data_IF_607848642069
#
_entry.id   IF_607848642069
#
_cell.length_a   1.000
_cell.length_b   1.000
_cell.length_c   1.000
_cell.angle_alpha   90.00
_cell.angle_beta   90.00
_cell.angle_gamma   90.00
#
_symmetry.space_group_name_H-M   'P 1'
#
loop_
_entity.id
_entity.type
_entity.pdbx_description
1 polymer ?
#
# COMPACT_ATOMS: atom_id res chain seq x y z
N UNK A 1 -15.35 -3.79 -21.96
CA UNK A 1 -14.07 -4.11 -20.57
C UNK A 1 -14.71 -3.53 -19.76
N UNK A 2 -13.81 -4.76 -18.89
CA UNK A 2 -13.99 -4.47 -17.56
C UNK A 2 -13.07 -4.93 -16.68
N UNK A 3 -12.01 -3.49 -16.33
CA UNK A 3 -10.80 -3.83 -15.59
C UNK A 3 -11.27 -3.76 -14.02
N UNK A 4 -10.72 -4.29 -13.46
CA UNK A 4 -10.90 -4.11 -11.91
C UNK A 4 -9.25 -3.79 -11.50
N UNK A 5 -8.91 -2.82 -11.42
CA UNK A 5 -7.98 -1.98 -10.79
C UNK A 5 -7.72 -1.92 -8.84
N UNK A 6 -6.95 -3.10 -8.77
CA UNK A 6 -6.50 -2.72 -7.25
C UNK A 6 -6.01 -1.56 -6.28
N UNK A 7 -5.32 -1.42 -5.91
CA UNK A 7 -5.02 0.20 -5.33
C UNK A 7 -3.47 -0.08 -5.90
N UNK A 8 -2.84 1.35 -6.14
CA UNK A 8 -2.18 1.44 -6.54
C UNK A 8 -0.68 1.22 -6.01
N UNK A 9 -0.42 1.05 -5.36
CA UNK A 9 0.49 0.26 -4.47
C UNK A 9 0.54 -0.83 -4.67
N UNK A 10 -0.40 -1.92 -5.53
CA UNK A 10 -0.32 -3.19 -6.15
C UNK A 10 0.22 -3.46 -7.51
N UNK A 11 0.57 -1.95 -7.95
CA UNK A 11 1.40 -2.27 -9.05
C UNK A 11 2.99 -2.86 -9.15
N UNK A 12 3.54 -3.53 -10.32
CA UNK A 12 4.38 -4.59 -9.77
C UNK A 12 5.56 -3.39 -9.57
N UNK A 13 5.99 -1.96 -10.25
CA UNK A 13 7.07 -1.33 -10.43
C UNK A 13 6.59 -0.62 -8.51
N UNK A 14 5.77 -0.35 -8.37
CA UNK A 14 5.22 0.39 -6.78
C UNK A 14 5.94 -0.63 -5.79
N UNK A 15 5.31 -1.74 -6.05
CA UNK A 15 5.50 -3.02 -5.24
C UNK A 15 7.10 -2.90 -4.63
N UNK A 16 8.06 -3.37 -5.93
CA UNK A 16 9.14 -3.44 -5.74
C UNK A 16 10.24 -2.29 -4.73
N UNK A 17 9.87 -0.94 -5.29
CA UNK A 17 10.46 -0.24 -5.06
C UNK A 17 9.80 0.44 -3.33
N UNK A 18 8.76 0.05 -3.41
CA UNK A 18 7.91 0.28 -1.88
C UNK A 18 8.59 -0.86 -1.23
N UNK A 19 9.42 -2.41 -1.36
CA UNK A 19 9.54 -3.14 -0.16
C UNK A 19 11.37 -2.01 -0.45
N UNK A 20 11.91 -2.09 -1.29
CA UNK A 20 13.02 -1.95 -1.33
C UNK A 20 13.87 -0.09 -0.08
N UNK A 21 12.49 0.29 -0.77
CA UNK A 21 13.24 1.83 0.52
C UNK A 21 12.50 1.84 2.00
N UNK A 22 11.14 0.93 2.21
CA UNK A 22 10.44 1.15 3.37
C UNK A 22 12.00 0.60 4.35
N UNK A 23 11.69 1.35 5.63
CA UNK A 23 12.16 1.18 6.63
C UNK A 23 11.81 0.56 7.85
N UNK A 24 10.49 0.40 7.63
CA UNK A 24 9.21 -0.31 8.56
C UNK A 24 9.20 -1.35 8.53
N UNK A 25 9.16 -2.44 9.95
CA UNK A 25 8.96 -3.60 9.66
C UNK A 25 7.80 -4.27 8.81
N UNK A 26 7.00 -5.67 8.95
CA UNK A 26 5.98 -5.33 8.52
C UNK A 26 4.83 -5.49 9.06
N UNK A 27 3.88 -4.12 8.44
CA UNK A 27 2.77 -3.52 8.80
C UNK A 27 3.21 -2.25 9.27
N UNK A 28 4.41 -2.04 9.02
CA UNK A 28 4.54 -0.21 9.36
C UNK A 28 3.94 0.21 8.06
N UNK A 29 3.70 -0.19 6.69
CA UNK A 29 3.22 0.21 5.78
C UNK A 29 1.60 -0.24 5.21
N UNK A 30 0.99 -0.34 6.70
CA UNK A 30 -0.34 -0.69 6.59
C UNK A 30 -1.56 0.23 6.05
N UNK A 31 -1.51 1.33 7.08
CA UNK A 31 -2.49 2.23 6.95
C UNK A 31 -1.82 3.64 8.04
N UNK A 32 -2.03 4.48 7.31
CA UNK A 32 -1.63 5.90 7.48
C UNK A 32 0.18 5.68 7.81
N UNK A 33 0.81 4.90 8.00
CA UNK A 33 2.08 4.23 7.65
C UNK A 33 3.13 4.44 6.74
N UNK A 34 4.05 4.46 6.85
CA UNK A 34 5.17 4.86 6.05
C UNK A 34 4.85 5.07 4.56
N UNK A 35 4.29 4.53 4.00
CA UNK A 35 3.85 4.51 2.69
C UNK A 35 3.09 5.49 2.52
N UNK A 36 2.16 5.64 2.54
CA UNK A 36 0.74 6.14 2.98
C UNK A 36 1.52 8.25 3.21
N UNK A 37 1.99 8.34 4.45
CA UNK A 37 2.82 9.12 5.09
C UNK A 37 3.93 10.10 3.90
N UNK A 38 4.49 9.33 3.50
CA UNK A 38 5.92 9.80 2.71
C UNK A 38 4.83 10.20 1.36
N UNK A 39 4.02 9.36 0.36
CA UNK A 39 3.33 10.11 -0.16
C UNK A 39 2.96 11.77 -0.10
N UNK A 40 2.07 11.84 0.80
CA UNK A 40 1.35 13.11 1.32
C UNK A 40 2.50 14.35 1.40
N UNK A 41 4.07 13.87 2.44
CA UNK A 41 4.80 14.51 2.26
C UNK A 41 5.14 15.08 1.12
N UNK A 42 4.96 14.47 -0.09
CA UNK A 42 5.54 14.61 -1.19
C UNK A 42 4.76 15.88 -1.76
N UNK A 43 3.59 15.26 -2.38
CA UNK A 43 2.62 15.94 -2.58
C UNK A 43 1.68 17.04 -1.95
N UNK A 44 1.61 17.42 -0.60
CA UNK A 44 1.10 18.33 0.14
C UNK A 44 1.70 18.66 1.09
N UNK A 45 3.13 18.30 1.62
CA UNK A 45 3.47 18.51 2.84
C UNK A 45 2.72 19.38 4.29
N UNK A 46 2.13 20.68 3.84
CA UNK A 46 1.77 21.04 4.18
C UNK A 46 0.75 20.81 5.15
N UNK A 47 0.01 19.90 4.40
CA UNK A 47 -1.05 19.11 5.37
C UNK A 47 -0.61 18.06 6.14
N UNK A 48 0.49 17.92 6.38
CA UNK A 48 0.99 16.45 7.21
C UNK A 48 1.66 17.18 8.53
N UNK A 49 1.36 16.58 9.80
CA UNK A 49 1.69 16.43 10.73
C UNK A 49 2.74 15.93 11.46
N UNK A 50 4.12 15.56 11.00
CA UNK A 50 4.53 14.95 10.97
C UNK A 50 5.74 14.82 12.90
N UNK A 51 5.01 15.97 13.59
CA UNK A 51 5.26 16.32 14.97
C UNK A 51 4.32 15.18 15.47
N UNK A 52 3.20 14.97 14.95
CA UNK A 52 2.26 13.64 15.09
C UNK A 52 2.40 12.23 15.06
N UNK A 53 3.46 12.02 14.54
CA UNK A 53 3.53 10.53 13.47
C UNK A 53 3.78 9.82 14.60
N UNK A 54 3.12 8.34 14.77
CA UNK A 54 3.48 7.12 15.38
C UNK A 54 3.57 6.03 14.60
N UNK A 55 4.43 5.03 15.61
CA UNK A 55 4.08 3.95 15.16
C UNK A 55 3.08 3.01 16.13
N UNK A 56 2.13 2.68 15.43
CA UNK A 56 0.64 1.78 16.13
C UNK A 56 0.41 0.78 15.15
N UNK A 57 1.20 -0.66 14.96
CA UNK A 57 1.05 -1.64 14.25
C UNK A 57 0.50 -2.42 14.76
N UNK A 58 -0.50 -3.26 13.92
CA UNK A 58 -1.30 -4.62 14.14
C UNK A 58 -0.75 -5.07 15.45
N UNK A 59 -1.25 -5.30 16.63
CA UNK A 59 -0.43 -6.34 17.41
C UNK A 59 -1.66 -8.10 16.97
N UNK A 60 -2.48 -8.10 16.39
CA UNK A 60 -3.03 -9.46 16.14
C UNK A 60 -2.17 -10.66 15.42
N UNK A 61 -2.47 -11.73 15.48
CA UNK A 61 -1.88 -13.00 15.32
C UNK A 61 -1.02 -12.78 13.80
N UNK A 62 -0.39 -13.21 12.85
CA UNK A 62 0.18 -12.81 11.63
C UNK A 62 -0.51 -13.13 10.46
N UNK A 63 -1.84 -13.66 10.51
CA UNK A 63 -2.68 -14.53 9.60
C UNK A 63 -3.53 -12.75 9.42
N UNK A 64 -3.77 -12.12 10.58
CA UNK A 64 -4.86 -11.26 10.24
C UNK A 64 -4.09 -9.57 10.81
N UNK A 65 -2.47 -9.83 10.07
CA UNK A 65 -1.63 -8.60 9.88
C UNK A 65 -1.58 -8.63 8.46
N UNK A 66 -1.47 -7.14 7.88
CA UNK A 66 -1.27 -6.84 6.64
C UNK A 66 -0.66 -5.75 6.06
N UNK A 67 0.04 -5.81 4.99
CA UNK A 67 1.32 -4.69 4.42
C UNK A 67 0.40 -3.94 3.59
N UNK A 68 0.63 -3.29 2.80
CA UNK A 68 0.30 -2.62 1.37
C UNK A 68 1.13 -2.78 0.64
N UNK A 69 2.65 -2.88 0.75
CA UNK A 69 3.72 -3.55 0.28
C UNK A 69 4.28 -4.62 0.44
N UNK A 70 4.32 -5.13 1.04
CA UNK A 70 4.64 -6.94 1.36
C UNK A 70 3.36 -7.51 1.20
N UNK A 71 1.64 -7.00 1.45
CA UNK A 71 0.48 -8.11 1.17
C UNK A 71 0.52 -8.71 2.50
N UNK A 72 0.44 -10.21 2.67
CA UNK A 72 0.21 -10.91 3.91
C UNK A 72 1.31 -11.26 4.15
N UNK A 73 1.43 -12.18 5.37
CA UNK A 73 2.93 -12.41 5.74
C UNK A 73 2.78 -13.82 5.95
N UNK A 74 3.98 -14.30 5.17
CA UNK A 74 4.00 -15.78 4.87
C UNK A 74 4.50 -17.00 5.80
N UNK A 75 4.21 -16.25 7.18
CA UNK A 75 4.27 -17.58 8.34
C UNK A 75 2.25 -17.34 8.99
N UNK A 76 1.21 -16.87 7.85
CA UNK A 76 0.54 -16.20 8.34
C UNK A 76 -0.85 -17.46 6.91
N UNK A 77 -2.04 -17.06 7.57
CA UNK A 77 -2.75 -17.99 7.26
C UNK A 77 -3.46 -17.29 5.89
N UNK A 78 -4.48 -17.22 4.80
CA UNK A 78 -4.72 -16.63 3.95
C UNK A 78 -6.33 -16.28 4.73
N UNK A 79 -6.54 -15.85 5.51
CA UNK A 79 -7.58 -14.93 6.47
C UNK A 79 -7.27 -13.44 6.29
N UNK A 80 -8.45 -12.72 6.91
CA UNK A 80 -8.41 -11.33 7.06
C UNK A 80 -9.67 -11.01 8.12
N UNK A 81 -9.05 -10.24 9.17
CA UNK A 81 -10.06 -9.80 10.43
C UNK A 81 -10.13 -9.00 10.26
N UNK A 82 -11.25 -7.77 10.42
CA UNK A 82 -11.45 -6.66 10.55
C UNK A 82 -12.23 -5.85 12.18
N UNK A 83 -11.78 -5.78 12.75
CA UNK A 83 -11.93 -5.73 14.28
C UNK A 83 -12.75 -3.80 13.93
N UNK A 84 -13.25 -3.48 14.85
CA UNK A 84 -13.71 -2.26 14.97
C UNK A 84 -12.80 -1.22 14.90
N UNK A 85 -12.52 0.23 14.43
CA UNK A 85 -11.73 0.64 14.53
C UNK A 85 -10.95 1.44 15.69
N UNK A 86 -12.19 1.51 16.56
CA UNK A 86 -11.60 2.42 17.77
C UNK A 86 -11.45 0.87 19.10
N UNK A 87 -10.49 -0.17 18.74
CA UNK A 87 -10.27 -1.59 18.89
C UNK A 87 -8.81 -1.69 18.29
N UNK A 88 -8.79 -1.02 17.17
CA UNK A 88 -7.35 -1.18 16.45
C UNK A 88 -6.17 -0.24 16.45
N UNK A 89 -6.75 1.32 16.56
CA UNK A 89 -5.60 1.70 16.72
C UNK A 89 -6.71 3.28 17.58
N UNK A 90 -6.04 4.12 18.48
CA UNK A 90 -6.08 5.32 19.33
C UNK A 90 -6.16 6.77 18.47
N UNK A 91 -5.07 6.74 17.78
CA UNK A 91 -4.63 7.72 16.58
C UNK A 91 -5.51 7.49 15.00
N UNK A 92 -5.97 6.98 14.88
CA UNK A 92 -6.57 6.03 13.54
C UNK A 92 -5.22 5.48 12.82
N UNK A 93 -4.05 5.24 13.01
CA UNK A 93 -2.68 4.95 11.96
C UNK A 93 -2.83 3.61 12.21
N UNK A 94 -2.54 2.71 11.19
CA UNK A 94 -2.60 1.37 11.35
C UNK A 94 -0.98 1.00 10.97
N UNK A 95 0.13 1.24 11.61
CA UNK A 95 1.52 1.20 10.81
C UNK A 95 3.01 2.17 11.44
N UNK A 96 3.55 2.33 10.87
CA UNK A 96 4.68 3.31 11.47
C UNK A 96 4.82 4.55 9.71
N UNK A 97 4.30 5.73 10.71
CA UNK A 97 3.98 7.03 10.47
C UNK A 97 5.55 7.60 10.56
N UNK A 98 6.50 7.51 11.37
CA UNK A 98 7.94 7.87 11.76
C UNK A 98 8.61 8.07 10.77
N UNK A 99 8.78 6.68 10.10
CA UNK A 99 10.03 6.67 9.26
C UNK A 99 9.73 7.55 7.98
N UNK A 100 8.29 7.75 7.73
CA UNK A 100 8.19 8.38 6.14
C UNK A 100 9.06 9.81 6.26
N UNK A 101 9.37 10.16 5.01
CA UNK A 101 10.05 11.21 4.19
C UNK A 101 9.39 11.51 3.23
N UNK A 102 9.46 13.23 2.90
CA UNK A 102 9.16 13.44 1.47
C UNK A 102 10.21 12.61 0.39
N UNK A 103 11.07 12.30 0.36
CA UNK A 103 12.20 12.02 -0.57
C UNK A 103 12.14 10.55 -0.99
N UNK A 104 11.47 9.94 -0.05
CA UNK A 104 10.74 8.22 -0.32
C UNK A 104 9.60 8.03 -0.70
N UNK A 105 8.73 9.25 -0.63
CA UNK A 105 7.43 9.88 -1.22
C UNK A 105 7.20 9.71 -2.62
N UNK A 106 8.48 10.59 -2.77
CA UNK A 106 9.03 10.98 -4.38
C UNK A 106 9.25 9.92 -5.04
N UNK A 107 9.75 9.21 -4.65
CA UNK A 107 10.21 7.82 -5.28
C UNK A 107 9.09 7.08 -5.30
N UNK A 108 8.03 7.06 -4.42
CA UNK A 108 6.98 5.83 -4.44
C UNK A 108 6.17 6.76 -5.70
N UNK A 109 6.17 7.43 -5.15
CA UNK A 109 5.19 8.36 -6.54
C UNK A 109 5.26 8.22 -8.02
N UNK A 110 7.23 7.99 -8.15
CA UNK A 110 7.61 7.76 -9.65
C UNK A 110 7.36 6.93 -9.74
N UNK A 111 7.49 6.02 -9.11
CA UNK A 111 7.38 4.07 -9.47
C UNK A 111 5.61 3.57 -9.74
N UNK A 112 5.19 4.56 -8.99
CA UNK A 112 3.34 4.09 -9.11
C UNK A 112 3.11 5.01 -10.46
N UNK A 113 3.84 6.12 -10.47
CA UNK A 113 3.21 6.68 -12.12
C UNK A 113 3.75 5.54 -13.18
N UNK A 114 5.11 5.31 -12.94
CA UNK A 114 5.51 4.52 -13.77
C UNK A 114 5.16 3.22 -14.23
N UNK A 115 4.46 2.45 -13.23
CA UNK A 115 4.06 1.05 -13.12
C UNK A 115 2.25 1.61 -13.71
N UNK A 116 2.08 2.33 -13.25
CA UNK A 116 0.68 2.62 -14.24
C UNK A 116 0.93 2.94 -15.71
N UNK A 117 1.39 3.74 -16.09
CA UNK A 117 1.94 3.80 -17.60
C UNK A 117 2.07 2.59 -18.09
N UNK A 118 3.03 1.77 -17.47
CA UNK A 118 3.45 0.23 -17.90
C UNK A 118 1.82 -0.18 -18.18
N UNK A 119 0.87 -0.40 -17.23
CA UNK A 119 -0.11 -1.37 -17.04
C UNK A 119 -1.14 -0.87 -18.17
N UNK A 120 -1.32 0.79 -18.45
CA UNK A 120 -2.15 0.92 -18.99
C UNK A 120 -1.49 0.30 -20.41
N UNK A 121 -0.37 0.87 -20.93
CA UNK A 121 -0.15 -0.32 -21.89
C UNK A 121 0.10 -1.29 -22.64
N UNK A 122 0.08 -2.52 -21.12
CA UNK A 122 -0.31 -3.34 -21.48
C UNK A 122 -1.77 -3.94 -21.63
N UNK A 123 -2.06 -2.84 -21.11
CA UNK A 123 -3.83 -3.24 -21.53
C UNK A 123 -3.94 -3.17 -22.69
N UNK A 124 -3.90 -1.44 -23.39
CA UNK A 124 -4.15 -1.23 -24.80
C UNK A 124 -3.51 -2.60 -25.49
N UNK A 125 -2.34 -3.11 -25.20
CA UNK A 125 -2.05 -4.23 -26.42
C UNK A 125 -2.70 -5.50 -26.25
N UNK A 126 -3.37 -5.63 -24.89
CA UNK A 126 -3.94 -7.23 -24.67
C UNK A 126 -4.89 -7.42 -25.80
N UNK A 127 -4.92 -8.28 -26.40
CA UNK A 127 -6.08 -8.68 -27.13
C UNK A 127 -7.27 -9.65 -26.24
N UNK A 128 -8.64 -9.02 -26.30
CA UNK A 128 -9.77 -9.80 -25.72
C UNK A 128 -10.50 -10.05 -26.17
N UNK A 129 -10.14 -11.37 -26.39
CA UNK A 129 -10.92 -12.60 -26.97
C UNK A 129 -12.99 -12.46 -26.66
N UNK A 130 -13.46 -12.61 -28.09
CA UNK A 130 -15.16 -12.44 -27.52
C UNK A 130 -15.51 -13.01 -26.52
N UNK A 131 -16.52 -13.11 -25.79
CA UNK A 131 -17.22 -13.84 -24.85
C UNK A 131 -17.84 -15.17 -25.89
N UNK A 132 -17.31 -16.17 -25.47
CA UNK A 132 -18.31 -17.57 -25.40
C UNK A 132 -19.46 -17.99 -24.67
N UNK A 133 -20.09 -18.22 -24.55
CA UNK A 133 -21.41 -19.16 -24.00
C UNK A 133 -21.04 -20.43 -24.22
N UNK A 134 -20.93 -21.11 -23.01
CA UNK A 134 -20.81 -22.47 -22.53
C UNK A 134 -22.39 -23.11 -22.06
N UNK A 135 -23.18 -22.99 -22.27
CA UNK A 135 -24.56 -23.30 -22.06
C UNK A 135 -24.58 -24.77 -22.11
#
# INVERSE_FOLDING_TARGET
RALRLGQPWGLRIAREVGKALRESDFGGASHAGEYETALYLALRPDLVQMDKAVDERSTLSASFQTDLLAGKRADGSVASLMPWWSSMSESGVRGDATKATREKGEQYLEAAIEGLIELVRELAATDIRPRKDHR
#
